data_IF_474985944997
#
_entry.id   IF_474985944997
#
_cell.length_a   1.000
_cell.length_b   1.000
_cell.length_c   1.000
_cell.angle_alpha   90.00
_cell.angle_beta   90.00
_cell.angle_gamma   90.00
#
_symmetry.space_group_name_H-M   'P 1'
#
loop_
_entity.id
_entity.type
_entity.pdbx_description
1 polymer ?
#
# COMPACT_ATOMS: atom_id res chain seq x y z
N UNK A 1 0.48 7.75 -1.56
CA UNK A 1 1.64 7.36 -1.81
C UNK A 1 2.91 7.53 -1.35
N UNK A 2 3.02 8.99 -1.67
CA UNK A 2 4.76 9.37 -1.17
C UNK A 2 4.57 9.59 0.66
N UNK A 3 3.34 9.99 1.75
CA UNK A 3 3.11 9.50 2.70
C UNK A 3 3.59 8.55 3.10
N UNK A 4 2.82 7.37 2.49
CA UNK A 4 3.00 5.96 3.03
C UNK A 4 4.57 5.62 3.21
N UNK A 5 5.18 5.85 2.01
CA UNK A 5 6.46 5.82 1.28
C UNK A 5 7.61 6.86 2.12
N UNK A 6 7.37 7.91 3.01
CA UNK A 6 7.72 8.33 3.94
C UNK A 6 7.45 7.44 5.04
N UNK A 7 6.76 7.14 5.83
CA UNK A 7 6.85 6.03 6.93
C UNK A 7 7.47 5.10 6.36
N UNK A 8 7.22 4.35 5.87
CA UNK A 8 8.60 3.14 5.50
C UNK A 8 9.82 3.32 5.50
N UNK A 9 10.03 4.50 5.02
CA UNK A 9 11.45 4.65 4.83
C UNK A 9 12.01 5.86 6.09
N UNK A 10 11.34 5.41 6.98
CA UNK A 10 11.53 5.82 8.39
C UNK A 10 11.75 4.82 9.40
N UNK A 11 12.22 5.18 10.82
CA UNK A 11 12.12 3.71 12.18
C UNK A 11 11.40 2.76 11.73
N UNK A 12 10.04 3.49 11.95
CA UNK A 12 8.87 2.58 11.69
C UNK A 12 8.95 1.27 11.39
N UNK A 13 9.47 2.12 9.73
CA UNK A 13 8.97 0.68 8.34
C UNK A 13 10.28 0.03 9.21
N UNK A 14 11.81 0.38 9.60
CA UNK A 14 12.28 -0.90 10.03
C UNK A 14 12.13 -1.80 10.83
N UNK A 15 11.42 -1.20 12.13
CA UNK A 15 10.67 -2.33 13.22
C UNK A 15 9.54 -3.29 12.40
N UNK A 16 8.72 -2.74 11.72
CA UNK A 16 7.46 -3.32 11.26
C UNK A 16 8.58 -4.51 10.12
N UNK A 17 9.84 -4.18 9.69
CA UNK A 17 10.42 -5.31 8.74
C UNK A 17 11.15 -6.24 9.45
N UNK A 18 11.14 -6.15 10.64
CA UNK A 18 11.91 -6.71 11.98
C UNK A 18 10.56 -7.85 12.25
N UNK A 19 9.45 -7.12 12.40
CA UNK A 19 8.62 -8.01 13.19
C UNK A 19 7.72 -8.79 11.98
N UNK A 20 7.73 -8.30 10.47
CA UNK A 20 7.56 -9.48 9.61
C UNK A 20 7.87 -10.35 9.86
N UNK A 21 9.64 -10.60 9.72
CA UNK A 21 10.43 -11.73 9.97
C UNK A 21 9.91 -12.25 10.63
N UNK A 22 9.70 -11.94 11.88
CA UNK A 22 9.51 -12.63 13.81
C UNK A 22 7.85 -13.61 13.16
N UNK A 23 6.70 -13.24 12.16
CA UNK A 23 5.69 -13.51 12.24
C UNK A 23 5.62 -15.45 11.76
N UNK A 24 7.22 -15.52 11.17
CA UNK A 24 7.41 -16.64 10.75
C UNK A 24 7.49 -17.70 11.83
N UNK A 25 7.70 -17.46 13.27
CA UNK A 25 7.87 -18.06 14.64
C UNK A 25 6.64 -17.54 15.09
N UNK A 26 6.16 -16.54 15.53
CA UNK A 26 4.88 -16.11 16.15
C UNK A 26 3.48 -15.53 15.16
N UNK A 27 2.74 -16.56 14.51
CA UNK A 27 1.65 -16.03 14.23
C UNK A 27 0.63 -15.28 14.44
N UNK A 28 0.64 -14.90 15.74
CA UNK A 28 -0.17 -13.92 16.27
C UNK A 28 -0.03 -13.00 16.09
N UNK A 29 1.84 -12.41 15.62
CA UNK A 29 2.23 -11.01 15.40
C UNK A 29 1.59 -10.80 13.74
N UNK A 30 1.00 -11.96 13.30
CA UNK A 30 0.63 -11.17 11.71
C UNK A 30 -1.03 -10.64 12.29
N UNK A 31 -1.41 -11.04 12.97
CA UNK A 31 -2.60 -10.61 12.88
C UNK A 31 -2.82 -8.97 13.73
N UNK A 32 -2.09 -8.43 14.15
CA UNK A 32 -1.61 -6.63 14.99
C UNK A 32 -0.70 -6.30 13.50
N UNK A 33 0.10 -6.84 12.64
CA UNK A 33 0.60 -6.11 11.44
C UNK A 33 -0.29 -6.30 10.50
N UNK A 34 -1.36 -6.73 10.40
CA UNK A 34 -2.49 -7.18 9.55
C UNK A 34 -3.69 -5.27 9.82
N UNK A 35 -3.98 -5.56 11.18
CA UNK A 35 -4.96 -4.69 11.77
C UNK A 35 -4.01 -3.32 12.00
N UNK A 36 -2.58 -3.39 12.11
CA UNK A 36 -2.10 -1.65 12.69
C UNK A 36 -1.12 -0.92 11.25
N UNK A 37 -1.32 -2.11 10.38
CA UNK A 37 -0.32 -1.67 9.38
C UNK A 37 -0.93 -1.96 7.75
N UNK A 38 -1.49 -2.76 7.58
CA UNK A 38 -2.09 -3.29 6.06
C UNK A 38 -3.56 -2.58 5.63
N UNK A 39 -4.22 -3.00 6.90
CA UNK A 39 -5.79 -2.69 6.67
C UNK A 39 -6.37 -0.87 6.50
N UNK A 40 -5.07 -0.37 7.42
CA UNK A 40 -5.36 1.11 7.46
C UNK A 40 -5.11 2.03 5.86
N UNK A 41 -4.17 1.22 5.14
CA UNK A 41 -3.48 1.62 4.24
C UNK A 41 -4.51 1.47 2.54
N UNK A 42 -4.95 0.10 3.23
CA UNK A 42 -5.97 -0.26 2.09
C UNK A 42 -7.65 0.64 2.26
N UNK A 43 -7.48 0.50 3.48
CA UNK A 43 -8.88 1.80 3.69
C UNK A 43 -8.84 3.36 3.17
N UNK A 44 -8.00 3.70 3.47
CA UNK A 44 -7.34 4.95 3.23
C UNK A 44 -7.19 5.27 1.54
N UNK A 45 -6.58 4.07 1.07
CA UNK A 45 -6.90 4.08 -0.89
C UNK A 45 -8.18 3.95 -1.26
N UNK A 46 -9.17 3.27 -0.77
CA UNK A 46 -10.75 3.08 -0.96
C UNK A 46 -11.30 4.61 -0.87
N UNK A 47 -10.55 4.98 0.12
CA UNK A 47 -11.64 6.54 0.06
C UNK A 47 -11.20 7.33 -0.81
N UNK A 48 -9.82 7.26 -1.07
CA UNK A 48 -9.05 8.35 -2.13
C UNK A 48 -9.73 7.32 -3.47
N UNK A 49 -10.07 6.41 -3.66
CA UNK A 49 -10.64 6.18 -4.91
C UNK A 49 -12.18 6.27 -5.19
N UNK A 50 -13.01 5.87 -3.87
CA UNK A 50 -14.51 6.60 -3.45
C UNK A 50 -14.59 8.15 -4.30
N UNK A 51 -13.54 9.26 -3.82
CA UNK A 51 -13.63 10.95 -4.10
C UNK A 51 -13.22 10.30 -6.00
N UNK A 52 -12.66 9.60 -6.11
CA UNK A 52 -12.23 9.81 -7.46
C UNK A 52 -13.81 9.44 -8.49
N UNK A 53 -14.12 8.15 -8.12
CA UNK A 53 -15.55 7.78 -8.92
C UNK A 53 -16.48 8.96 -8.81
N UNK A 54 -16.66 9.86 -7.56
CA UNK A 54 -17.49 10.84 -8.04
C UNK A 54 -16.87 12.05 -8.27
N UNK A 55 -16.15 11.93 -8.84
CA UNK A 55 -15.75 13.41 -9.89
C UNK A 55 -15.43 12.41 -11.64
N UNK A 56 -16.55 11.36 -11.74
CA UNK A 56 -16.36 10.63 -12.90
C UNK A 56 -14.91 10.00 -13.23
N UNK A 57 -13.50 10.06 -12.37
CA UNK A 57 -11.98 9.78 -12.64
C UNK A 57 -11.90 8.39 -12.30
N UNK A 58 -12.75 7.37 -11.94
CA UNK A 58 -12.55 6.19 -11.40
C UNK A 58 -13.47 5.86 -11.60
N UNK A 59 -13.70 4.23 -12.34
CA UNK A 59 -14.80 3.36 -12.48
C UNK A 59 -15.35 3.24 -11.48
N UNK A 60 -16.77 2.69 -11.41
CA UNK A 60 -17.51 2.21 -10.07
C UNK A 60 -17.29 0.57 -10.28
N UNK A 61 -16.98 -0.10 -10.58
CA UNK A 61 -16.38 -1.48 -10.73
C UNK A 61 -15.15 -1.39 -10.20
N UNK A 62 -14.08 -0.50 -9.88
CA UNK A 62 -13.06 -0.20 -9.37
C UNK A 62 -12.95 -0.32 -7.67
N UNK A 63 -14.04 0.36 -6.96
CA UNK A 63 -14.47 1.02 -5.93
C UNK A 63 -14.26 -0.98 -5.22
N UNK A 64 -13.35 -1.91 -4.81
CA UNK A 64 -13.19 -2.86 -3.92
C UNK A 64 -11.96 -3.04 -3.29
N UNK A 65 -11.82 -3.55 -2.35
CA UNK A 65 -10.53 -3.98 -1.42
C UNK A 65 -9.55 -4.42 -1.88
N UNK A 66 -9.84 -5.27 -2.99
CA UNK A 66 -8.65 -6.00 -4.12
C UNK A 66 -8.14 -4.66 -4.85
N UNK A 67 -9.04 -4.24 -5.41
CA UNK A 67 -8.58 -2.98 -6.50
C UNK A 67 -7.56 -1.72 -5.50
N UNK A 68 -8.24 -1.45 -4.33
CA UNK A 68 -7.30 -0.28 -3.35
C UNK A 68 -5.96 -0.90 -2.92
N UNK A 69 -5.91 -2.07 -2.30
CA UNK A 69 -5.00 -2.71 -1.72
C UNK A 69 -3.42 -3.03 -2.86
N UNK A 70 -3.92 -3.04 -4.20
CA UNK A 70 -3.03 -2.97 -5.62
C UNK A 70 -1.61 -2.31 -4.80
N UNK A 71 -1.95 -1.08 -5.25
CA UNK A 71 -0.89 0.01 -5.18
C UNK A 71 -0.16 -0.05 -3.71
N UNK A 72 -1.12 -0.12 -2.15
CA UNK A 72 0.01 -0.77 -1.17
C UNK A 72 0.56 -1.69 -1.33
N UNK A 73 -0.08 -2.54 -1.46
CA UNK A 73 0.66 -4.52 -2.15
C UNK A 73 1.98 -4.25 -2.33
N UNK A 74 2.01 -3.35 -4.17
CA UNK A 74 3.34 -3.41 -4.48
C UNK A 74 3.96 -2.75 -3.72
N UNK A 75 3.59 -1.06 -3.31
CA UNK A 75 4.85 -0.96 -2.17
C UNK A 75 5.65 -1.19 -1.40
N UNK A 76 4.74 -2.15 -0.59
CA UNK A 76 5.18 -3.39 1.17
C UNK A 76 6.03 -4.50 0.07
N UNK A 77 5.94 -4.92 -1.01
CA UNK A 77 6.30 -5.82 -1.65
C UNK A 77 7.98 -5.02 -1.81
N UNK A 78 7.88 -4.16 -2.63
CA UNK A 78 9.22 -3.30 -2.50
C UNK A 78 10.46 -3.23 -1.78
N UNK A 79 9.13 -2.12 -0.34
CA UNK A 79 9.40 -2.63 0.97
C UNK A 79 10.47 -3.64 1.05
N UNK A 80 9.51 -4.61 1.54
CA UNK A 80 10.29 -5.43 1.51
C UNK A 80 11.70 -6.86 1.09
N UNK A 81 11.49 -6.40 -0.33
CA UNK A 81 12.43 -6.74 -1.37
C UNK A 81 14.01 -5.83 -1.24
N UNK A 82 13.82 -4.64 -0.74
CA UNK A 82 14.76 -4.02 -1.05
C UNK A 82 15.39 -2.99 0.28
N UNK A 83 16.19 -2.54 0.25
CA UNK A 83 16.95 -1.16 1.42
C UNK A 83 15.95 -0.23 1.33
N UNK A 84 15.66 0.78 1.97
CA UNK A 84 15.19 2.01 1.92
C UNK A 84 16.39 3.08 1.65
N UNK A 85 16.32 3.86 0.98
CA UNK A 85 14.88 4.51 0.68
C UNK A 85 13.84 3.76 -0.46
N UNK A 86 12.95 4.15 -0.55
CA UNK A 86 12.32 3.60 -1.87
C UNK A 86 11.93 4.95 -2.64
N UNK A 87 12.36 4.61 -4.03
CA UNK A 87 12.77 6.09 -4.49
C UNK A 87 11.43 6.74 -5.07
N UNK A 88 11.58 7.42 -5.15
CA UNK A 88 10.03 8.46 -6.10
C UNK A 88 9.24 7.71 -7.20
N UNK A 89 10.62 7.69 -8.07
CA UNK A 89 10.28 6.88 -9.49
C UNK A 89 9.51 5.50 -8.91
N UNK A 90 9.73 4.81 -8.57
CA UNK A 90 9.00 3.64 -8.02
C UNK A 90 7.61 4.25 -7.74
N UNK A 91 7.25 5.06 -7.06
CA UNK A 91 5.79 5.37 -6.70
C UNK A 91 4.93 5.62 -8.29
N UNK A 92 5.82 6.48 -9.00
CA UNK A 92 5.62 6.58 -10.16
C UNK A 92 4.88 5.67 -11.01
N UNK A 93 6.26 5.22 -10.84
CA UNK A 93 5.36 3.77 -11.49
C UNK A 93 4.47 2.85 -10.94
N UNK A 94 3.91 2.74 -10.19
CA UNK A 94 3.25 1.92 -9.46
C UNK A 94 2.09 2.91 -9.29
N UNK A 95 1.65 4.13 -9.83
CA UNK A 95 0.56 4.60 -10.17
C UNK A 95 0.08 4.74 -11.46
N UNK A 96 1.13 5.08 -12.42
CA UNK A 96 1.16 5.32 -13.62
C UNK A 96 0.56 4.20 -14.54
N UNK A 97 1.67 2.83 -13.95
CA UNK A 97 1.69 1.78 -15.01
C UNK A 97 0.88 1.26 -14.31
N UNK A 98 0.16 0.78 -12.63
CA UNK A 98 -0.48 -0.36 -12.63
C UNK A 98 -1.72 0.04 -11.79
N UNK A 99 -1.89 1.45 -10.97
CA UNK A 99 -3.20 1.87 -10.08
C UNK A 99 -3.77 2.54 -11.10
N UNK A 100 -3.49 3.92 -12.29
CA UNK A 100 -4.33 4.33 -13.18
C UNK A 100 -4.71 3.33 -14.20
N UNK A 101 -3.84 2.73 -14.69
CA UNK A 101 -4.82 1.24 -16.10
C UNK A 101 -5.90 1.51 -15.26
N UNK A 102 -5.67 0.53 -13.94
CA UNK A 102 -6.87 -0.17 -13.15
C UNK A 102 -8.06 0.15 -12.81
N UNK A 103 -7.94 1.82 -12.76
CA UNK A 103 -9.24 2.43 -12.17
C UNK A 103 -9.41 3.43 -13.22
N UNK A 104 -9.07 4.01 -14.20
CA UNK A 104 -9.64 4.86 -15.10
C UNK A 104 -10.86 4.34 -15.85
N UNK A 105 -11.56 5.01 -16.74
CA UNK A 105 -12.93 4.81 -17.19
C UNK A 105 -12.86 3.73 -18.16
#
# INVERSE_FOLDING_TARGET
MRAVATLLNGLSGEAIRGLLAETLRNPDLMEVIRIRFIDPNVSLFLDVLRRGAARGEVRAAALTNRIASVGPDLLHQHFLAHRPPIPDQVLIEIVDDVVTPLIRP
#
